data_IF_632507619634
#
_entry.id   IF_632507619634
#
_cell.length_a   1.000
_cell.length_b   1.000
_cell.length_c   1.000
_cell.angle_alpha   90.00
_cell.angle_beta   90.00
_cell.angle_gamma   90.00
#
_symmetry.space_group_name_H-M   'P 1'
#
loop_
_entity.id
_entity.type
_entity.pdbx_description
1 polymer ?
#
# COMPACT_ATOMS: atom_id res chain seq x y z
N UNK A 1 71.67 18.72 -6.65
CA UNK A 1 72.90 17.73 -6.19
C UNK A 1 72.81 16.71 -6.59
N UNK A 2 73.39 16.16 -7.78
CA UNK A 2 73.50 14.78 -7.82
C UNK A 2 72.98 14.05 -8.71
N UNK A 3 73.23 13.56 -10.02
CA UNK A 3 72.92 12.68 -10.75
C UNK A 3 74.58 11.46 -10.18
N UNK A 4 74.18 10.21 -10.26
CA UNK A 4 74.88 9.74 -11.09
C UNK A 4 73.83 8.78 -11.53
N UNK A 5 74.07 7.95 -13.10
CA UNK A 5 75.20 7.01 -13.70
C UNK A 5 74.98 5.34 -13.31
N UNK A 6 75.01 4.20 -14.37
CA UNK A 6 75.36 4.42 -15.27
C UNK A 6 75.06 2.85 -15.68
N UNK A 7 74.91 2.51 -17.07
CA UNK A 7 75.49 1.47 -18.11
C UNK A 7 75.47 -0.71 -17.95
N UNK A 8 76.06 -0.98 -19.14
CA UNK A 8 74.92 -1.77 -19.95
C UNK A 8 75.44 -3.17 -19.94
N UNK A 9 74.60 -3.58 -20.80
CA UNK A 9 75.31 -5.26 -21.92
C UNK A 9 74.26 -6.13 -22.03
N UNK A 10 73.88 -6.21 -23.04
CA UNK A 10 74.73 -7.23 -24.22
C UNK A 10 73.95 -8.63 -24.06
N UNK A 11 73.58 -9.23 -25.45
CA UNK A 11 73.61 -10.87 -25.93
C UNK A 11 72.49 -11.21 -26.67
N UNK A 12 72.79 -11.30 -27.73
CA UNK A 12 72.08 -12.59 -28.92
C UNK A 12 70.99 -13.69 -28.10
N UNK A 13 70.18 -14.43 -28.98
CA UNK A 13 70.40 -15.76 -29.63
C UNK A 13 68.97 -15.47 -30.76
N UNK A 14 69.03 -16.10 -31.91
CA UNK A 14 67.97 -16.30 -32.41
C UNK A 14 67.96 -17.94 -32.99
N UNK A 15 67.10 -18.78 -32.88
CA UNK A 15 66.73 -19.37 -34.19
C UNK A 15 65.30 -19.17 -34.34
N UNK A 16 64.60 -19.26 -35.74
CA UNK A 16 64.43 -19.99 -36.66
C UNK A 16 63.18 -21.13 -36.27
N UNK A 17 62.38 -20.93 -37.79
CA UNK A 17 60.99 -22.09 -37.54
C UNK A 17 59.64 -22.36 -37.50
N UNK A 18 58.73 -21.83 -37.98
CA UNK A 18 57.06 -22.67 -38.06
C UNK A 18 56.31 -22.85 -36.63
N UNK A 19 55.82 -22.72 -36.97
CA UNK A 19 53.94 -23.32 -37.77
C UNK A 19 52.84 -22.42 -37.59
N UNK A 20 52.23 -23.05 -38.89
CA UNK A 20 50.86 -22.35 -39.38
C UNK A 20 49.98 -23.21 -37.91
N UNK A 21 48.89 -22.30 -37.53
CA UNK A 21 48.45 -22.70 -36.58
C UNK A 21 46.71 -22.09 -37.14
N UNK A 22 45.83 -22.71 -37.25
CA UNK A 22 44.67 -22.64 -37.92
C UNK A 22 44.19 -21.74 -37.24
N UNK A 23 42.81 -21.21 -38.26
CA UNK A 23 41.41 -20.25 -38.18
C UNK A 23 40.68 -20.94 -36.97
N UNK A 24 40.64 -19.97 -35.86
CA UNK A 24 38.68 -19.95 -35.77
C UNK A 24 37.72 -20.86 -35.53
N UNK A 25 37.78 -21.42 -34.03
CA UNK A 25 36.05 -21.95 -34.32
C UNK A 25 35.71 -21.86 -32.58
N UNK A 26 35.35 -20.25 -32.30
CA UNK A 26 34.65 -19.89 -31.42
C UNK A 26 33.20 -20.55 -31.01
N UNK A 27 33.39 -21.54 -30.74
CA UNK A 27 31.74 -21.96 -30.06
C UNK A 27 31.64 -20.96 -28.92
N UNK A 28 30.48 -20.29 -29.89
CA UNK A 28 29.44 -19.61 -28.37
C UNK A 28 28.61 -20.79 -28.27
N UNK A 29 28.92 -20.86 -26.77
CA UNK A 29 27.44 -21.60 -26.16
C UNK A 29 26.56 -20.63 -25.61
N UNK A 30 25.28 -20.31 -26.62
CA UNK A 30 24.03 -19.89 -26.41
C UNK A 30 23.44 -20.32 -25.25
N UNK A 31 24.06 -19.57 -23.94
CA UNK A 31 23.25 -20.16 -22.95
C UNK A 31 21.57 -19.63 -22.46
N UNK A 32 20.65 -20.09 -22.47
CA UNK A 32 19.55 -19.66 -22.82
C UNK A 32 18.90 -19.75 -21.02
N UNK A 33 18.96 -18.37 -20.99
CA UNK A 33 18.32 -17.65 -19.62
C UNK A 33 17.03 -17.61 -19.81
N UNK A 34 16.63 -19.18 -18.98
CA UNK A 34 15.33 -18.37 -18.17
C UNK A 34 14.80 -17.87 -17.64
N UNK A 35 13.97 -16.60 -18.47
CA UNK A 35 13.65 -15.53 -17.69
C UNK A 35 12.19 -15.94 -16.99
N UNK A 36 12.03 -16.00 -15.44
CA UNK A 36 11.82 -16.47 -14.59
C UNK A 36 10.41 -15.07 -14.83
N UNK A 37 9.39 -15.58 -15.30
CA UNK A 37 8.37 -14.23 -15.73
C UNK A 37 7.32 -14.64 -14.03
N UNK A 38 8.08 -13.65 -13.12
CA UNK A 38 7.02 -13.79 -11.78
C UNK A 38 6.24 -12.28 -12.25
N UNK A 39 4.95 -12.87 -12.35
CA UNK A 39 3.63 -12.70 -12.40
C UNK A 39 3.54 -11.35 -11.24
N UNK A 40 3.53 -10.34 -11.26
CA UNK A 40 2.97 -9.51 -10.06
C UNK A 40 2.14 -10.17 -9.00
N UNK A 41 1.79 -10.73 -8.08
CA UNK A 41 0.75 -10.94 -7.15
C UNK A 41 0.26 -9.63 -7.11
N UNK A 42 -1.44 -9.43 -7.38
CA UNK A 42 -2.46 -8.03 -7.23
C UNK A 42 -2.35 -8.80 -5.99
N UNK A 43 -2.37 -7.99 -5.01
CA UNK A 43 -2.18 -7.53 -3.77
C UNK A 43 -4.05 -7.14 -3.34
N UNK A 44 -4.77 -8.38 -3.28
CA UNK A 44 -6.17 -7.39 -2.90
C UNK A 44 -6.25 -6.26 -2.56
N UNK A 45 -6.87 -4.73 -3.02
CA UNK A 45 -6.93 -3.42 -2.29
C UNK A 45 -7.21 -3.65 -0.87
N UNK A 46 -6.80 -3.01 0.06
CA UNK A 46 -7.18 -3.20 1.95
C UNK A 46 -7.89 -2.31 1.92
N UNK A 47 -8.54 -2.60 3.39
CA UNK A 47 -9.23 -1.39 3.58
C UNK A 47 -8.91 -0.35 4.16
N UNK A 48 -7.87 -0.26 4.22
CA UNK A 48 -7.47 0.37 5.33
C UNK A 48 -6.59 1.57 4.29
N UNK A 49 -6.27 2.85 5.54
CA UNK A 49 -6.16 3.97 4.34
C UNK A 49 -6.86 5.28 5.06
N UNK A 50 -6.42 6.30 4.55
CA UNK A 50 -7.65 7.56 4.68
C UNK A 50 -8.29 7.92 3.51
N UNK A 51 -9.33 8.54 3.73
CA UNK A 51 -10.96 8.91 3.15
C UNK A 51 -11.02 10.23 2.91
N UNK A 52 -11.02 11.25 1.86
CA UNK A 52 -11.86 12.50 2.23
C UNK A 52 -13.31 12.50 1.09
N UNK A 53 -13.55 13.21 1.60
CA UNK A 53 -15.16 13.21 0.95
C UNK A 53 -16.15 14.36 1.20
N UNK A 54 -17.51 14.12 1.05
CA UNK A 54 -18.77 15.29 1.21
C UNK A 54 -19.73 13.87 1.42
N UNK A 55 -20.45 14.98 2.29
CA UNK A 55 -22.12 14.64 2.62
C UNK A 55 -22.69 15.88 2.72
N UNK A 56 -23.60 16.12 3.98
CA UNK A 56 -24.08 17.38 3.84
C UNK A 56 -22.44 18.15 4.07
N UNK A 57 -21.52 18.04 5.11
CA UNK A 57 -20.42 18.56 5.61
C UNK A 57 -19.03 17.93 4.83
N UNK A 58 -18.16 18.56 5.44
CA UNK A 58 -16.67 17.96 5.06
C UNK A 58 -16.55 16.32 6.04
N UNK A 59 -16.18 15.70 4.89
CA UNK A 59 -16.07 14.17 5.32
C UNK A 59 -14.60 13.64 5.91
N UNK A 60 -14.25 13.21 6.72
CA UNK A 60 -12.70 12.26 6.91
C UNK A 60 -12.66 11.27 7.37
N UNK A 61 -12.56 10.14 6.72
CA UNK A 61 -12.48 8.36 7.73
C UNK A 61 -10.85 7.88 7.45
N UNK A 62 -10.08 7.45 8.38
CA UNK A 62 -9.11 6.91 8.53
C UNK A 62 -9.59 5.64 9.08
N UNK A 63 -8.74 4.21 8.57
CA UNK A 63 -8.86 2.91 8.43
C UNK A 63 -7.63 2.51 8.87
N UNK A 64 -7.63 1.95 10.27
CA UNK A 64 -6.26 1.15 10.27
C UNK A 64 -6.39 -0.69 10.64
N UNK A 65 -5.80 -1.40 10.25
CA UNK A 65 -5.73 -2.88 10.60
C UNK A 65 -5.77 -2.94 12.30
N UNK A 66 -6.65 -3.88 12.82
CA UNK A 66 -6.42 -3.65 14.17
C UNK A 66 -6.43 -5.40 14.73
N UNK A 67 -6.59 -6.49 14.40
CA UNK A 67 -6.50 -7.75 14.22
C UNK A 67 -7.63 -8.46 14.01
N UNK A 68 -8.16 -9.58 14.71
CA UNK A 68 -9.44 -10.18 14.67
C UNK A 68 -10.56 -10.08 15.86
N UNK A 69 -11.57 -11.00 15.68
CA UNK A 69 -12.56 -11.09 16.81
C UNK A 69 -13.33 -12.25 16.27
N UNK A 70 -12.81 -13.32 17.35
CA UNK A 70 -13.01 -14.51 16.72
C UNK A 70 -12.36 -14.75 15.11
N UNK A 71 -13.24 -15.54 14.51
CA UNK A 71 -12.54 -15.27 12.94
C UNK A 71 -12.59 -14.37 11.81
N UNK A 72 -13.72 -13.30 12.10
CA UNK A 72 -13.75 -12.29 11.21
C UNK A 72 -12.31 -11.50 11.28
N UNK A 73 -12.06 -10.14 10.90
CA UNK A 73 -10.80 -9.26 10.68
C UNK A 73 -11.83 -8.14 11.46
N UNK A 74 -10.57 -7.30 11.71
CA UNK A 74 -11.26 -5.86 12.65
C UNK A 74 -10.25 -4.95 12.41
N UNK A 75 -11.26 -3.73 12.12
CA UNK A 75 -10.38 -2.55 12.00
C UNK A 75 -10.64 -1.22 13.01
N UNK A 76 -9.96 -0.40 13.26
CA UNK A 76 -10.06 0.81 14.06
C UNK A 76 -10.55 1.49 12.82
N UNK A 77 -11.17 2.28 13.22
CA UNK A 77 -12.38 3.62 12.27
C UNK A 77 -12.28 4.57 13.27
N UNK A 78 -11.61 5.87 12.37
CA UNK A 78 -11.89 7.47 13.03
C UNK A 78 -12.94 7.88 11.73
N UNK A 79 -14.03 8.28 11.96
CA UNK A 79 -14.95 9.21 11.25
C UNK A 79 -14.46 10.51 11.69
N UNK A 80 -14.95 11.31 10.88
CA UNK A 80 -14.90 12.98 11.47
C UNK A 80 -16.03 13.76 10.41
N UNK A 81 -16.56 14.53 10.57
CA UNK A 81 -17.71 15.11 9.99
C UNK A 81 -18.06 16.39 10.68
N UNK A 82 -17.63 17.71 9.35
CA UNK A 82 -17.89 19.32 9.87
C UNK A 82 -18.65 19.77 8.71
N UNK A 83 -20.01 20.32 9.24
CA UNK A 83 -20.60 21.05 8.61
C UNK A 83 -20.70 22.51 8.87
N UNK A 84 -20.00 23.50 8.07
CA UNK A 84 -19.86 24.76 8.96
C UNK A 84 -21.01 25.54 9.05
N UNK A 85 -20.72 26.40 10.59
CA UNK A 85 -21.71 26.24 11.40
C UNK A 85 -22.96 25.98 12.15
N UNK A 86 -22.95 24.83 11.72
CA UNK A 86 -23.80 23.86 12.05
C UNK A 86 -23.48 22.31 13.29
N UNK A 87 -22.95 21.76 12.64
CA UNK A 87 -22.50 20.40 13.23
C UNK A 87 -20.84 20.36 12.92
N UNK A 88 -20.52 19.25 14.25
CA UNK A 88 -19.19 18.93 14.20
C UNK A 88 -18.97 17.55 14.78
N UNK A 89 -18.42 16.48 14.36
CA UNK A 89 -18.75 15.18 15.18
C UNK A 89 -17.92 14.53 14.71
N UNK A 90 -17.03 13.67 15.69
CA UNK A 90 -16.10 12.61 15.37
C UNK A 90 -16.65 11.17 15.59
N UNK A 91 -16.61 10.13 15.42
CA UNK A 91 -16.75 8.38 15.47
C UNK A 91 -15.53 7.82 15.80
N UNK A 92 -15.09 7.61 16.65
CA UNK A 92 -14.04 5.89 16.18
C UNK A 92 -14.22 4.92 17.23
N UNK A 93 -13.87 4.16 16.74
CA UNK A 93 -14.30 2.58 17.56
C UNK A 93 -13.85 1.43 16.51
N UNK A 94 -14.42 0.28 16.93
CA UNK A 94 -13.54 -1.37 16.28
C UNK A 94 -14.75 -1.32 15.55
N UNK A 95 -14.48 -1.72 13.87
CA UNK A 95 -15.25 -1.93 13.26
C UNK A 95 -15.36 -3.07 12.69
N UNK A 96 -16.38 -4.23 12.48
CA UNK A 96 -15.71 -5.52 12.02
C UNK A 96 -16.30 -5.65 10.72
N UNK A 97 -15.53 -6.30 9.98
CA UNK A 97 -15.68 -6.90 8.46
C UNK A 97 -17.20 -7.84 8.51
N UNK A 98 -18.67 -6.95 7.85
CA UNK A 98 -19.56 -8.07 8.02
C UNK A 98 -19.57 -8.99 6.68
N UNK A 99 -19.38 -8.16 5.58
CA UNK A 99 -18.87 -8.84 4.23
C UNK A 99 -17.86 -8.36 3.68
N UNK A 100 -17.64 -8.41 2.14
CA UNK A 100 -16.22 -8.47 1.88
C UNK A 100 -15.89 -7.08 0.84
N UNK A 101 -16.70 -6.12 1.15
CA UNK A 101 -16.60 -4.58 0.91
C UNK A 101 -17.61 -4.32 2.31
N UNK A 102 -17.74 -4.40 3.02
CA UNK A 102 -18.21 -3.28 4.03
C UNK A 102 -17.69 -3.65 5.42
N UNK A 103 -17.40 -2.69 6.35
CA UNK A 103 -17.17 -2.63 7.70
C UNK A 103 -18.33 -1.76 8.25
N UNK A 104 -18.53 -2.38 9.61
CA UNK A 104 -19.36 -1.76 10.15
C UNK A 104 -18.97 -1.82 11.61
N UNK A 105 -19.36 -0.62 12.25
CA UNK A 105 -18.64 -0.07 13.83
C UNK A 105 -20.36 0.04 14.45
N UNK A 106 -20.78 -0.46 15.28
CA UNK A 106 -21.54 -0.14 16.01
C UNK A 106 -21.26 0.34 17.71
N UNK A 107 -21.92 1.93 18.02
CA UNK A 107 -21.70 2.20 19.06
C UNK A 107 -22.59 1.85 20.59
N UNK A 108 -22.32 1.04 21.64
CA UNK A 108 -23.66 0.84 22.23
C UNK A 108 -24.14 2.36 23.10
N UNK A 109 -25.33 2.26 22.91
CA UNK A 109 -26.57 3.14 23.36
C UNK A 109 -27.32 2.93 24.74
N UNK A 110 -27.95 3.35 25.30
CA UNK A 110 -28.88 3.02 26.55
C UNK A 110 -30.22 2.30 25.87
N UNK A 111 -30.61 2.36 25.08
CA UNK A 111 -31.96 1.99 24.39
C UNK A 111 -31.51 1.27 23.22
N UNK A 112 -30.76 1.64 22.09
CA UNK A 112 -30.47 1.50 21.18
C UNK A 112 -28.90 1.61 20.56
N UNK A 113 -28.38 0.96 19.79
CA UNK A 113 -26.90 1.25 18.80
C UNK A 113 -27.33 2.31 17.92
N UNK A 114 -25.78 3.08 17.80
CA UNK A 114 -25.92 3.99 16.32
C UNK A 114 -24.69 3.05 15.69
N UNK A 115 -25.32 2.75 14.55
CA UNK A 115 -24.63 1.90 13.51
C UNK A 115 -23.74 2.92 12.27
N UNK A 116 -22.34 2.48 12.19
CA UNK A 116 -21.72 3.25 10.64
C UNK A 116 -21.16 2.18 10.01
N UNK A 117 -21.89 2.32 8.77
CA UNK A 117 -21.22 1.25 7.92
C UNK A 117 -20.58 1.98 6.80
N UNK A 118 -19.81 1.60 6.17
CA UNK A 118 -18.75 1.75 5.64
C UNK A 118 -18.35 1.08 4.32
N UNK A 119 -19.22 1.05 3.11
CA UNK A 119 -19.30 0.29 1.89
C UNK A 119 -18.39 0.74 0.65
N UNK A 120 -17.24 0.14 0.77
CA UNK A 120 -16.27 0.15 -0.06
C UNK A 120 -16.37 -0.59 -1.66
N UNK A 121 -16.03 0.11 -2.30
CA UNK A 121 -16.12 0.02 -3.87
C UNK A 121 -14.83 -1.10 -4.17
N UNK A 122 -15.21 -2.04 -5.53
CA UNK A 122 -14.33 -2.71 -5.56
C UNK A 122 -13.26 -2.87 -5.74
N UNK A 123 -12.68 -1.48 -6.00
CA UNK A 123 -11.06 -0.96 -5.74
C UNK A 123 -10.86 -0.20 -5.00
N UNK A 124 -11.17 -0.39 -3.84
CA UNK A 124 -10.98 0.40 -2.32
C UNK A 124 -10.55 1.81 -2.65
N UNK A 125 -11.00 2.66 -3.58
CA UNK A 125 -10.65 3.73 -4.17
C UNK A 125 -11.94 4.40 -3.45
N UNK A 126 -12.90 4.62 -3.76
CA UNK A 126 -14.35 5.00 -2.80
C UNK A 126 -14.77 4.40 -1.91
N UNK A 127 -15.46 5.26 -0.73
CA UNK A 127 -16.24 4.44 0.31
C UNK A 127 -17.43 5.47 0.29
N UNK A 128 -18.55 4.85 0.56
CA UNK A 128 -19.88 5.26 0.99
C UNK A 128 -19.77 5.15 2.47
N UNK A 129 -20.49 6.10 3.41
CA UNK A 129 -20.63 6.27 4.97
C UNK A 129 -22.12 6.30 4.94
N UNK A 130 -22.68 5.52 5.91
CA UNK A 130 -23.84 5.08 6.00
C UNK A 130 -24.36 5.31 7.70
N UNK A 131 -24.59 6.18 8.36
CA UNK A 131 -25.48 6.25 9.85
C UNK A 131 -26.87 5.81 9.87
N UNK A 132 -26.98 5.47 11.09
CA UNK A 132 -28.04 4.78 11.59
C UNK A 132 -28.46 4.86 12.86
N UNK A 133 -29.53 5.27 13.47
CA UNK A 133 -29.82 5.38 14.90
C UNK A 133 -28.83 5.93 16.12
N UNK A 134 -28.34 7.25 15.21
CA UNK A 134 -26.94 8.03 15.89
C UNK A 134 -27.62 9.16 16.39
N UNK A 135 -28.83 9.90 16.32
CA UNK A 135 -29.41 10.92 16.86
C UNK A 135 -29.49 11.34 18.37
N UNK A 136 -29.30 10.17 18.86
CA UNK A 136 -29.08 10.50 20.25
C UNK A 136 -27.50 10.26 21.01
N UNK A 137 -27.02 10.33 20.14
CA UNK A 137 -25.48 9.74 20.58
C UNK A 137 -24.37 11.14 20.10
N UNK A 138 -23.75 11.94 21.21
CA UNK A 138 -22.99 12.74 21.58
C UNK A 138 -22.08 13.30 20.28
N UNK A 139 -21.58 13.66 19.23
CA UNK A 139 -20.71 13.62 18.13
C UNK A 139 -21.30 12.79 16.53
N UNK A 140 -22.14 11.41 17.10
CA UNK A 140 -22.36 10.47 15.53
C UNK A 140 -23.61 11.17 15.59
N UNK A 141 -24.46 12.23 16.52
CA UNK A 141 -26.22 12.71 15.95
C UNK A 141 -25.39 13.89 14.47
N UNK A 142 -24.27 14.45 14.28
CA UNK A 142 -24.07 15.00 13.10
C UNK A 142 -23.92 13.67 11.76
N UNK A 143 -24.36 14.86 10.39
CA UNK A 143 -24.35 14.15 9.29
C UNK A 143 -23.20 13.35 9.21
N UNK A 144 -23.00 12.05 9.31
CA UNK A 144 -21.96 11.32 8.65
C UNK A 144 -22.08 10.44 7.15
N UNK A 145 -23.14 10.40 7.23
CA UNK A 145 -23.94 10.02 5.51
C UNK A 145 -23.34 10.85 4.21
N UNK A 146 -22.33 10.41 3.38
CA UNK A 146 -21.38 10.61 2.43
C UNK A 146 -20.94 9.86 2.04
N UNK A 147 -19.96 10.63 0.45
CA UNK A 147 -19.46 9.30 -0.25
C UNK A 147 -17.51 10.09 -0.24
N UNK A 148 -16.83 9.07 0.13
CA UNK A 148 -15.01 9.88 0.18
C UNK A 148 -14.66 8.81 -0.79
N UNK A 149 -13.25 9.08 -1.22
CA UNK A 149 -11.81 9.01 -1.69
C UNK A 149 -10.91 8.76 -1.05
N UNK A 150 -10.89 7.86 -1.30
CA UNK A 150 -8.78 7.75 -0.54
C UNK A 150 -7.89 8.58 -1.23
N UNK A 151 -7.22 9.01 -0.25
CA UNK A 151 -6.24 10.16 -0.65
C UNK A 151 -4.85 9.44 -0.45
#
# INVERSE_FOLDING_TARGET
MFCPSNRPISIRRMPHLHRLAHPTSTLLSLGMLFAISAAPAQANPSFEGRYQGRGEGRLTLKVSPRGKAGSAPTYAVDAFTGIPNACSGTVSGVARQIDTNTLRLSLPGDEAACEITLRFGTDRKRVRMEEQGCSDFHGPACAFDGALTRR
#
